data_IF_110846466677
#
_entry.id   IF_110846466677
#
_cell.length_a   1.000
_cell.length_b   1.000
_cell.length_c   1.000
_cell.angle_alpha   90.00
_cell.angle_beta   90.00
_cell.angle_gamma   90.00
#
_symmetry.space_group_name_H-M   'P 1'
#
loop_
_entity.id
_entity.type
_entity.pdbx_description
1 polymer ?
#
# COMPACT_ATOMS: atom_id res chain seq x y z
N UNK A 1 -34.24 -67.90 28.79
CA UNK A 1 -35.31 -66.70 29.22
C UNK A 1 -34.14 -65.11 28.49
N UNK A 2 -34.49 -64.76 27.73
CA UNK A 2 -34.51 -63.25 27.23
C UNK A 2 -32.91 -63.21 26.48
N UNK A 3 -32.77 -63.13 25.10
CA UNK A 3 -33.36 -62.08 24.19
C UNK A 3 -32.71 -61.24 23.54
N UNK A 4 -32.04 -60.87 22.79
CA UNK A 4 -31.75 -60.11 21.52
C UNK A 4 -30.33 -59.05 21.79
N UNK A 5 -29.64 -59.19 20.63
CA UNK A 5 -29.50 -57.72 20.08
C UNK A 5 -28.45 -58.35 18.86
N UNK A 6 -28.53 -57.95 17.56
CA UNK A 6 -27.91 -58.16 16.09
C UNK A 6 -26.99 -56.82 15.72
N UNK A 7 -25.86 -57.29 14.84
CA UNK A 7 -25.26 -55.73 13.91
C UNK A 7 -24.39 -56.89 12.95
N UNK A 8 -24.43 -56.73 11.90
CA UNK A 8 -23.37 -57.32 10.68
C UNK A 8 -22.35 -56.56 10.32
N UNK A 9 -21.80 -57.65 10.12
CA UNK A 9 -20.28 -57.05 9.57
C UNK A 9 -20.19 -56.38 8.47
N UNK A 10 -20.06 -55.02 8.01
CA UNK A 10 -19.84 -54.04 6.92
C UNK A 10 -18.76 -53.66 6.63
N UNK A 11 -18.63 -54.65 5.31
CA UNK A 11 -17.15 -54.50 4.69
C UNK A 11 -17.29 -52.86 3.88
N UNK A 12 -16.23 -52.53 4.21
CA UNK A 12 -15.34 -51.05 3.78
C UNK A 12 -14.82 -51.71 1.99
N UNK A 13 -15.97 -51.44 1.76
CA UNK A 13 -15.72 -51.32 0.15
C UNK A 13 -15.13 -49.81 -0.38
N UNK A 14 -14.23 -49.75 -1.20
CA UNK A 14 -13.27 -48.87 -1.59
C UNK A 14 -14.54 -48.27 -2.40
N UNK A 15 -14.49 -47.14 -2.24
CA UNK A 15 -15.34 -45.88 -3.25
C UNK A 15 -14.20 -46.00 -4.30
N UNK A 16 -14.56 -46.34 -5.51
CA UNK A 16 -14.02 -45.98 -6.42
C UNK A 16 -14.65 -44.93 -6.89
N UNK A 17 -13.95 -43.45 -6.75
CA UNK A 17 -14.20 -42.29 -6.72
C UNK A 17 -14.14 -41.81 -8.53
N UNK A 18 -14.96 -42.40 -9.53
CA UNK A 18 -14.63 -41.58 -11.01
C UNK A 18 -15.31 -40.62 -11.19
N UNK A 19 -15.11 -39.17 -11.04
CA UNK A 19 -15.55 -38.02 -11.08
C UNK A 19 -16.26 -38.06 -11.91
N UNK A 20 -17.57 -37.55 -12.33
CA UNK A 20 -18.02 -37.29 -13.08
C UNK A 20 -17.98 -35.69 -13.91
N UNK A 21 -18.25 -35.42 -15.30
CA UNK A 21 -18.38 -34.42 -15.68
C UNK A 21 -18.46 -33.04 -14.85
N UNK A 22 -19.89 -33.25 -14.34
CA UNK A 22 -20.25 -32.39 -13.30
C UNK A 22 -18.94 -32.20 -12.37
N UNK A 23 -18.44 -32.85 -11.83
CA UNK A 23 -17.66 -32.84 -10.78
C UNK A 23 -15.90 -32.01 -11.15
N UNK A 24 -15.74 -32.69 -12.94
CA UNK A 24 -14.63 -31.98 -13.33
C UNK A 24 -14.80 -30.41 -13.76
N UNK A 25 -15.81 -30.43 -14.09
CA UNK A 25 -16.59 -28.57 -13.82
C UNK A 25 -16.29 -28.07 -12.96
N UNK A 26 -17.15 -28.70 -11.88
CA UNK A 26 -17.04 -28.01 -11.08
C UNK A 26 -15.99 -27.51 -10.53
N UNK A 27 -14.63 -28.74 -9.64
CA UNK A 27 -13.39 -28.07 -9.92
C UNK A 27 -12.32 -27.20 -10.64
N UNK A 28 -13.08 -27.15 -11.72
CA UNK A 28 -11.98 -26.50 -12.73
C UNK A 28 -13.00 -24.73 -12.44
N UNK A 29 -13.71 -24.65 -12.63
CA UNK A 29 -14.42 -23.42 -12.05
C UNK A 29 -14.28 -22.94 -10.56
N UNK A 30 -14.16 -23.98 -9.75
CA UNK A 30 -13.53 -23.24 -8.17
C UNK A 30 -11.87 -23.54 -8.38
N UNK A 31 -11.11 -24.06 -9.36
CA UNK A 31 -9.44 -24.10 -9.68
C UNK A 31 -9.43 -22.36 -10.53
N UNK A 32 -10.33 -21.70 -11.30
CA UNK A 32 -10.17 -20.65 -11.46
C UNK A 32 -10.86 -19.84 -11.25
N UNK A 33 -11.55 -20.05 -9.91
CA UNK A 33 -12.20 -18.80 -8.85
C UNK A 33 -10.46 -18.48 -7.79
N UNK A 34 -10.30 -19.53 -7.75
CA UNK A 34 -8.65 -19.20 -6.87
C UNK A 34 -7.46 -19.25 -7.46
N UNK A 35 -7.29 -19.02 -8.79
CA UNK A 35 -6.27 -18.73 -9.71
C UNK A 35 -6.56 -17.15 -9.95
N UNK A 36 -7.63 -16.37 -9.62
CA UNK A 36 -8.10 -15.34 -9.48
C UNK A 36 -7.50 -14.80 -8.66
N UNK A 37 -6.93 -15.27 -7.36
CA UNK A 37 -5.77 -14.75 -6.43
C UNK A 37 -4.71 -15.31 -6.17
N UNK A 38 -4.10 -15.44 -7.33
CA UNK A 38 -2.80 -15.53 -7.78
C UNK A 38 -2.07 -14.02 -8.44
N UNK A 39 -2.28 -12.67 -7.88
CA UNK A 39 -1.97 -11.57 -8.30
C UNK A 39 -1.47 -11.47 -6.77
N UNK A 40 -0.04 -11.76 -6.23
CA UNK A 40 0.47 -11.05 -5.15
C UNK A 40 -0.01 -11.42 -3.67
N UNK A 41 1.60 -11.47 -2.68
CA UNK A 41 1.39 -12.15 -1.38
C UNK A 41 0.62 -10.89 -0.74
N UNK A 42 -0.27 -10.98 0.04
CA UNK A 42 -1.07 -9.83 0.84
C UNK A 42 -0.47 -8.58 0.37
N UNK A 43 -0.78 -7.43 0.28
CA UNK A 43 0.03 -6.71 0.24
C UNK A 43 0.36 -5.80 1.66
N UNK A 44 1.11 -6.29 2.40
CA UNK A 44 1.92 -6.18 3.31
C UNK A 44 1.51 -4.55 4.01
N UNK A 45 1.36 -3.76 4.29
CA UNK A 45 0.99 -2.34 5.12
C UNK A 45 2.10 -1.70 4.03
N UNK A 46 3.39 -1.98 4.29
CA UNK A 46 4.63 -1.55 3.73
C UNK A 46 4.33 -1.63 2.09
N UNK A 47 4.13 -2.57 1.71
CA UNK A 47 4.27 -2.51 0.16
C UNK A 47 3.07 -1.81 -0.50
N UNK A 48 1.68 -1.57 0.56
CA UNK A 48 0.72 -1.06 0.04
C UNK A 48 1.03 0.83 -0.01
N UNK A 49 1.70 1.32 1.46
CA UNK A 49 1.85 2.43 1.58
C UNK A 49 3.22 2.91 0.67
N UNK A 50 4.19 2.09 0.28
CA UNK A 50 5.10 2.62 -0.54
C UNK A 50 4.80 2.26 -2.02
N UNK A 51 3.82 1.38 -2.32
CA UNK A 51 3.22 1.59 -3.84
C UNK A 51 1.82 2.66 -4.14
N UNK A 52 1.70 3.59 -2.72
CA UNK A 52 0.54 4.25 -2.95
C UNK A 52 1.30 5.92 -3.00
N UNK A 53 2.50 5.90 -2.56
CA UNK A 53 3.41 6.95 -2.18
C UNK A 53 4.25 7.53 -3.91
N UNK A 54 4.60 6.02 -4.54
CA UNK A 54 5.01 6.29 -5.64
C UNK A 54 3.96 6.46 -6.80
N UNK A 55 2.47 6.30 -6.51
CA UNK A 55 1.79 6.25 -7.32
C UNK A 55 0.91 7.94 -7.56
N UNK A 56 1.30 8.71 -5.68
CA UNK A 56 1.11 9.92 -5.47
C UNK A 56 1.98 10.74 -6.06
N UNK A 57 3.99 10.21 -6.43
CA UNK A 57 4.26 11.04 -6.75
C UNK A 57 4.32 11.40 -8.17
N UNK A 58 3.75 10.33 -8.94
CA UNK A 58 3.77 10.47 -10.76
C UNK A 58 2.79 11.01 -10.79
N UNK A 59 1.26 11.29 -10.23
CA UNK A 59 0.26 11.92 -10.04
C UNK A 59 0.82 13.17 -10.30
N UNK A 60 1.71 13.69 -9.21
CA UNK A 60 2.12 14.75 -8.74
C UNK A 60 3.13 15.19 -9.79
N UNK A 61 3.55 15.01 -10.54
CA UNK A 61 4.34 15.22 -12.00
C UNK A 61 3.44 15.29 -12.93
N UNK A 62 2.42 14.84 -13.04
CA UNK A 62 1.64 14.86 -14.23
C UNK A 62 0.69 16.36 -14.22
N UNK A 63 0.51 16.77 -12.69
CA UNK A 63 -0.19 17.64 -11.98
C UNK A 63 0.51 19.09 -12.62
N UNK A 64 2.27 18.75 -12.47
CA UNK A 64 2.85 19.78 -12.46
C UNK A 64 3.18 19.92 -14.45
N UNK A 65 3.04 19.05 -14.63
CA UNK A 65 3.71 18.71 -16.48
C UNK A 65 2.29 19.48 -17.32
N UNK A 66 0.88 19.11 -16.62
CA UNK A 66 -0.27 19.20 -17.69
C UNK A 66 -0.87 20.71 -17.77
N UNK A 67 -0.69 20.93 -19.05
CA UNK A 67 -1.12 22.02 -19.27
C UNK A 67 -2.72 22.53 -18.65
N UNK A 68 -3.41 21.71 -18.00
CA UNK A 68 -4.70 22.25 -17.47
C UNK A 68 -4.73 22.30 -16.36
N UNK A 69 -3.28 22.18 -15.42
CA UNK A 69 -3.24 21.51 -13.78
C UNK A 69 -2.28 22.48 -13.27
N UNK A 70 -1.14 22.67 -14.13
CA UNK A 70 0.31 23.04 -14.23
C UNK A 70 -0.15 24.55 -13.18
N UNK A 71 -0.89 25.26 -13.78
CA UNK A 71 -1.26 27.03 -12.54
C UNK A 71 -2.16 26.70 -11.41
N UNK A 72 -2.59 25.72 -11.21
CA UNK A 72 -2.86 24.59 -9.88
C UNK A 72 -1.95 24.89 -9.13
N UNK A 73 -0.55 23.63 -9.88
CA UNK A 73 -0.04 22.95 -8.98
C UNK A 73 1.08 24.24 -8.60
N UNK A 74 1.17 25.37 -9.21
CA UNK A 74 2.14 26.50 -8.52
C UNK A 74 1.50 26.96 -7.18
N UNK A 75 1.24 26.62 -6.59
CA UNK A 75 0.63 26.89 -5.31
C UNK A 75 0.69 25.33 -4.41
N UNK A 76 0.87 24.57 -4.81
CA UNK A 76 1.40 23.15 -4.28
C UNK A 76 2.52 23.49 -3.77
N UNK A 77 3.66 22.95 -2.82
CA UNK A 77 4.71 22.77 -1.70
C UNK A 77 5.06 21.57 -2.95
N UNK A 78 6.60 21.70 -2.90
CA UNK A 78 7.13 20.36 -3.21
C UNK A 78 7.26 19.84 -2.72
N UNK A 79 7.37 18.37 -3.13
CA UNK A 79 7.00 17.20 -1.88
C UNK A 79 8.03 15.56 -2.44
N UNK A 80 8.74 15.29 -1.92
CA UNK A 80 9.62 14.07 -2.06
C UNK A 80 8.99 12.97 -0.85
N UNK A 81 7.72 12.17 -1.34
CA UNK A 81 7.47 11.48 -0.24
C UNK A 81 8.21 9.91 0.04
N UNK A 82 8.69 10.27 1.38
CA UNK A 82 9.74 9.15 1.24
C UNK A 82 8.95 8.17 2.93
N UNK A 83 8.72 7.07 2.70
CA UNK A 83 7.83 5.98 3.69
C UNK A 83 9.00 5.71 4.31
N UNK A 84 9.92 5.93 4.46
CA UNK A 84 11.21 5.38 5.28
C UNK A 84 11.62 6.84 5.98
N UNK A 85 11.13 7.79 5.81
CA UNK A 85 11.25 9.10 6.38
C UNK A 85 10.33 9.07 7.93
N UNK A 86 11.07 9.25 9.08
CA UNK A 86 10.39 9.83 10.42
C UNK A 86 8.69 11.03 10.19
N UNK A 87 9.33 11.75 9.75
CA UNK A 87 8.82 12.92 9.24
C UNK A 87 7.77 12.67 8.36
N UNK A 88 7.52 11.82 7.09
CA UNK A 88 6.73 11.34 6.36
C UNK A 88 4.94 12.25 6.65
N UNK A 89 4.19 11.35 8.07
CA UNK A 89 3.18 11.71 8.49
C UNK A 89 2.55 12.99 8.80
N UNK A 90 3.97 14.15 9.49
CA UNK A 90 3.77 15.70 9.40
C UNK A 90 3.27 15.97 8.12
N UNK A 91 4.52 15.70 7.06
CA UNK A 91 4.38 16.29 6.14
C UNK A 91 3.54 16.08 5.18
N UNK A 92 2.96 14.65 5.02
CA UNK A 92 1.34 14.63 4.29
C UNK A 92 0.15 15.25 5.00
N UNK A 93 0.47 15.52 6.36
CA UNK A 93 -0.80 16.28 6.82
C UNK A 93 -0.76 17.49 6.49
N UNK A 94 0.44 18.52 6.40
CA UNK A 94 0.73 19.61 5.53
C UNK A 94 -0.09 19.87 4.58
N UNK A 95 0.99 18.99 3.48
CA UNK A 95 0.44 18.98 2.69
C UNK A 95 -1.17 18.94 1.91
N UNK A 96 -1.82 17.74 2.53
CA UNK A 96 -3.34 17.85 2.83
C UNK A 96 -4.32 18.94 3.21
N UNK A 97 -3.32 19.96 3.84
CA UNK A 97 -4.16 20.98 4.85
C UNK A 97 -3.87 22.11 3.16
N UNK A 98 -2.63 22.11 2.56
CA UNK A 98 -2.64 22.79 1.27
C UNK A 98 -3.66 22.40 0.42
N UNK A 99 -3.51 21.00 0.05
CA UNK A 99 -4.95 20.29 -1.21
C UNK A 99 -5.73 21.25 -1.01
N UNK A 100 -6.60 21.29 0.56
CA UNK A 100 -7.74 21.29 1.01
C UNK A 100 -8.46 22.64 1.24
N UNK A 101 -7.40 23.51 1.52
CA UNK A 101 -7.45 24.84 1.43
C UNK A 101 -6.54 25.67 0.08
N UNK A 102 -6.44 24.98 -1.01
CA UNK A 102 -6.46 25.92 -1.89
C UNK A 102 -6.88 27.16 -2.49
N UNK A 103 -6.44 28.27 -2.84
CA UNK A 103 -6.96 29.65 -3.15
C UNK A 103 -8.05 29.03 -4.25
N UNK A 104 -7.95 28.81 -4.87
CA UNK A 104 -8.70 28.32 -6.49
C UNK A 104 -9.89 27.42 -5.98
N UNK A 105 -10.88 28.01 -6.12
CA UNK A 105 -11.88 26.68 -6.10
C UNK A 105 -11.94 25.85 -7.15
N UNK A 106 -11.73 26.38 -8.49
CA UNK A 106 -11.70 25.77 -9.64
C UNK A 106 -10.68 24.79 -9.67
N UNK A 107 -9.66 25.04 -9.12
CA UNK A 107 -8.31 24.06 -8.46
C UNK A 107 -8.44 22.88 -7.70
N UNK A 108 -9.38 23.04 -6.66
CA UNK A 108 -10.15 22.35 -5.87
C UNK A 108 -10.81 21.41 -6.58
N UNK A 109 -11.28 21.38 -7.29
CA UNK A 109 -12.34 20.54 -8.34
C UNK A 109 -11.89 20.14 -9.90
N UNK A 110 -10.27 20.16 -9.62
CA UNK A 110 -9.99 19.93 -11.06
C UNK A 110 -9.78 18.04 -10.76
N UNK A 111 -10.51 17.34 -11.50
CA UNK A 111 -10.13 15.65 -11.07
C UNK A 111 -8.93 15.21 -10.65
N UNK A 112 -7.33 15.97 -11.74
CA UNK A 112 -6.23 15.31 -10.88
C UNK A 112 -6.06 15.39 -9.45
N UNK A 113 -6.30 16.69 -8.61
CA UNK A 113 -6.59 17.55 -7.98
C UNK A 113 -7.39 16.70 -6.86
N UNK A 114 -8.53 16.59 -7.02
CA UNK A 114 -9.38 15.70 -6.07
C UNK A 114 -8.81 13.96 -6.06
N UNK A 115 -8.33 13.54 -7.36
CA UNK A 115 -7.82 12.38 -6.88
C UNK A 115 -6.46 12.89 -6.12
N UNK A 116 -5.58 13.36 -6.04
CA UNK A 116 -4.84 13.20 -5.50
C UNK A 116 -4.83 13.53 -4.01
N UNK A 117 -5.59 14.20 -3.65
CA UNK A 117 -6.11 14.74 -1.96
C UNK A 117 -6.95 13.45 -1.71
N UNK A 118 -7.30 12.66 -2.29
CA UNK A 118 -8.00 11.25 -1.89
C UNK A 118 -6.74 10.15 -1.55
N UNK A 119 -6.00 10.42 -2.63
CA UNK A 119 -4.63 9.19 -2.41
C UNK A 119 -3.84 9.53 -1.25
N UNK A 120 -3.53 10.92 -0.62
CA UNK A 120 -2.37 11.18 0.44
C UNK A 120 -3.10 11.20 1.54
N UNK A 121 -5.05 11.40 1.18
CA UNK A 121 -5.53 11.29 2.40
C UNK A 121 -5.58 9.65 2.79
N UNK A 122 -5.68 8.70 2.19
CA UNK A 122 -5.10 7.60 2.11
C UNK A 122 -3.74 7.00 2.41
N UNK A 123 -2.81 7.58 2.04
CA UNK A 123 -2.02 7.21 2.26
C UNK A 123 -1.03 7.38 3.63
N UNK A 124 -1.90 8.61 4.14
CA UNK A 124 -1.83 9.29 6.00
C UNK A 124 -2.43 8.98 6.55
N UNK A 125 -3.84 7.81 6.16
CA UNK A 125 -4.53 7.29 6.71
C UNK A 125 -3.82 5.60 7.34
N UNK A 126 -3.54 5.18 6.07
CA UNK A 126 -2.43 3.49 5.64
C UNK A 126 -1.27 3.96 6.81
N UNK A 127 -0.49 4.73 6.46
CA UNK A 127 0.54 4.86 7.71
C UNK A 127 0.25 5.04 8.73
N UNK A 128 -0.76 6.10 9.03
CA UNK A 128 -0.95 6.27 10.64
C UNK A 128 -1.71 5.16 11.79
N UNK A 129 -2.56 4.71 10.77
CA UNK A 129 -3.69 3.91 11.79
C UNK A 129 -3.28 2.18 11.16
N UNK A 130 -2.72 1.98 10.25
CA UNK A 130 -2.56 0.43 9.51
C UNK A 130 -0.93 0.13 9.91
N UNK A 131 -0.13 1.19 9.35
CA UNK A 131 1.39 1.13 9.18
C UNK A 131 1.82 1.34 10.82
N UNK A 132 1.48 1.66 11.50
CA UNK A 132 1.73 2.63 12.67
C UNK A 132 3.69 2.02 13.18
N UNK A 133 3.01 0.63 13.28
CA UNK A 133 4.36 -0.27 13.75
C UNK A 133 5.25 -0.82 13.33
N UNK A 134 4.62 -0.81 11.78
CA UNK A 134 4.74 -1.66 10.97
C UNK A 134 6.50 -0.81 9.84
N UNK A 135 5.93 0.56 9.87
CA UNK A 135 7.03 1.13 9.23
C UNK A 135 8.60 1.03 10.11
N UNK A 136 9.78 1.05 8.97
CA UNK A 136 10.84 1.06 9.88
C UNK A 136 11.33 2.50 9.37
N UNK A 137 11.26 3.69 10.11
CA UNK A 137 12.18 4.94 9.53
C UNK A 137 13.53 4.49 9.56
N UNK A 138 14.34 4.67 7.94
CA UNK A 138 15.55 5.11 8.00
C UNK A 138 16.31 6.31 8.23
N UNK A 139 15.69 7.46 8.14
CA UNK A 139 15.55 8.90 8.15
C UNK A 139 15.20 9.75 8.95
N UNK A 140 15.59 10.41 9.16
CA UNK A 140 15.34 11.70 10.59
C UNK A 140 15.42 13.04 9.25
N UNK A 141 15.96 13.42 8.12
CA UNK A 141 16.04 14.04 8.21
C UNK A 141 14.49 14.51 7.30
N UNK A 142 14.20 15.78 7.98
CA UNK A 142 12.26 15.82 7.71
C UNK A 142 12.98 17.04 5.86
N UNK A 143 14.09 17.81 5.69
CA UNK A 143 13.85 18.81 4.96
C UNK A 143 13.92 17.98 3.84
N UNK A 144 14.97 16.54 3.70
CA UNK A 144 14.72 15.72 2.26
C UNK A 144 13.12 15.83 1.81
N UNK A 145 12.54 15.70 2.68
CA UNK A 145 10.91 15.57 1.93
C UNK A 145 10.73 16.56 0.81
N UNK A 146 10.83 17.62 1.50
CA UNK A 146 10.73 19.40 1.12
C UNK A 146 11.69 19.62 -0.23
N UNK A 147 12.98 19.19 -0.32
CA UNK A 147 13.61 19.56 -1.29
C UNK A 147 14.16 18.09 -2.20
N UNK A 148 14.23 17.08 -1.42
CA UNK A 148 14.51 15.90 -2.27
C UNK A 148 15.90 15.82 -2.30
N UNK A 149 16.79 16.45 -1.34
CA UNK A 149 18.10 16.01 -1.39
C UNK A 149 18.30 15.46 0.25
N UNK A 150 18.81 14.29 -0.13
CA UNK A 150 19.59 13.59 1.66
C UNK A 150 20.67 14.29 1.89
N UNK A 151 20.71 15.22 3.29
CA UNK A 151 21.56 15.27 4.14
C UNK A 151 23.08 14.03 3.99
N UNK A 152 24.10 14.84 3.86
CA UNK A 152 25.47 13.70 3.97
C UNK A 152 25.62 13.27 5.92
N UNK A 153 24.86 13.91 6.62
CA UNK A 153 24.93 14.00 7.91
C UNK A 153 24.81 12.42 8.12
N UNK A 154 23.89 11.90 7.44
CA UNK A 154 23.95 10.50 8.11
C UNK A 154 24.53 9.50 7.58
N UNK A 155 25.35 9.93 6.78
CA UNK A 155 26.06 9.01 5.89
C UNK A 155 27.81 8.99 6.36
N UNK A 156 28.22 10.06 7.23
CA UNK A 156 28.99 10.71 7.99
C UNK A 156 29.03 9.63 9.38
N UNK A 157 27.69 9.45 10.31
CA UNK A 157 27.13 8.67 11.48
C UNK A 157 27.35 7.41 10.93
N UNK A 158 27.00 6.60 9.97
CA UNK A 158 27.51 5.49 9.15
C UNK A 158 28.77 4.78 9.54
N UNK A 159 29.27 5.92 8.73
CA UNK A 159 31.32 5.96 8.80
C UNK A 159 31.74 5.59 10.20
N UNK A 160 30.98 6.07 10.72
CA UNK A 160 31.54 6.19 12.85
C UNK A 160 30.89 4.39 13.55
N UNK A 161 30.01 4.50 13.08
CA UNK A 161 29.73 3.14 13.70
C UNK A 161 30.81 2.36 12.69
N UNK A 162 31.28 1.89 11.17
CA UNK A 162 31.39 0.79 10.99
C UNK A 162 33.28 1.06 11.66
N UNK A 163 34.14 2.63 12.28
CA UNK A 163 34.83 2.34 12.18
C UNK A 163 35.37 1.87 13.88
N UNK A 164 34.37 2.10 14.42
CA UNK A 164 33.97 1.79 16.13
C UNK A 164 34.34 -0.12 15.84
N UNK A 165 33.56 -0.29 15.37
CA UNK A 165 33.60 -2.17 15.15
C UNK A 165 35.15 -2.60 14.93
N UNK A 166 36.37 -2.17 14.09
CA UNK A 166 37.70 -2.48 14.17
C UNK A 166 38.56 -2.10 14.92
#
# INVERSE_FOLDING_TARGET
>A
MTAEAAGPSAAVNGVDMRPGPSALICCLFLSLLQLQQTHSAPLTCYSRALGLSEEIMALLEKIHNDRRTKTCAADLPKIFLDVHNQCITSKLRDFLYVLLNHPSQSCRNKPRLVILKRKVQNLHTIITRICFRDLVFMSDDCEAIDTGLISPHYAEDRLQILQEES
#
